data_IF_056568682698
#
_entry.id   IF_056568682698
#
_cell.length_a   1.000
_cell.length_b   1.000
_cell.length_c   1.000
_cell.angle_alpha   90.00
_cell.angle_beta   90.00
_cell.angle_gamma   90.00
#
_symmetry.space_group_name_H-M   'P 1'
#
loop_
_entity.id
_entity.type
_entity.pdbx_description
1 polymer ?
#
# COMPACT_ATOMS: atom_id res chain seq x y z
N UNK A 1 -7.33 13.22 28.94
CA UNK A 1 -6.47 13.72 28.20
C UNK A 1 -5.36 12.63 27.45
N UNK A 2 -4.91 11.96 28.06
CA UNK A 2 -3.66 11.01 27.45
C UNK A 2 -4.45 10.21 26.26
N UNK A 3 -5.55 9.63 25.96
CA UNK A 3 -5.96 8.65 25.13
C UNK A 3 -6.81 9.84 23.88
N UNK A 4 -7.10 10.88 23.78
CA UNK A 4 -7.06 11.96 23.13
C UNK A 4 -6.18 12.13 22.08
N UNK A 5 -4.80 12.40 23.02
CA UNK A 5 -3.45 12.53 22.65
C UNK A 5 -3.08 11.58 21.89
N UNK A 6 -3.24 10.33 21.90
CA UNK A 6 -2.77 9.14 21.41
C UNK A 6 -3.68 9.18 20.07
N UNK A 7 -4.83 9.57 19.89
CA UNK A 7 -5.82 9.49 18.91
C UNK A 7 -5.56 10.28 18.14
N UNK A 8 -5.01 11.81 18.39
CA UNK A 8 -4.74 12.82 17.47
C UNK A 8 -3.13 11.83 16.81
N UNK A 9 -2.14 11.71 17.67
CA UNK A 9 -1.02 11.44 17.52
C UNK A 9 -1.58 10.11 16.00
N UNK A 10 -1.58 8.98 16.33
CA UNK A 10 -2.38 8.04 15.16
C UNK A 10 -3.10 8.67 13.90
N UNK A 11 -3.52 10.16 14.20
CA UNK A 11 -4.74 10.34 12.52
C UNK A 11 -3.32 11.23 12.22
N UNK A 12 -2.74 11.55 13.05
CA UNK A 12 -1.61 12.65 12.12
C UNK A 12 -0.44 11.43 11.86
N UNK A 13 -0.21 10.63 12.36
CA UNK A 13 0.71 9.29 11.74
C UNK A 13 0.29 9.25 10.18
N UNK A 14 -1.28 8.81 10.43
CA UNK A 14 -1.39 8.42 9.00
C UNK A 14 -1.61 9.29 7.60
N UNK A 15 -1.68 10.79 8.15
CA UNK A 15 -2.02 11.69 7.53
C UNK A 15 -0.66 11.97 6.57
N UNK A 16 -0.11 12.72 7.94
CA UNK A 16 1.08 13.12 7.26
C UNK A 16 2.09 12.53 6.69
N UNK A 17 2.38 10.95 7.15
CA UNK A 17 3.22 10.25 6.58
C UNK A 17 2.77 9.89 4.81
N UNK A 18 1.60 9.98 4.44
CA UNK A 18 1.30 9.80 3.44
C UNK A 18 1.48 10.90 3.01
N UNK A 19 0.68 12.14 3.41
CA UNK A 19 0.83 13.46 2.05
C UNK A 19 2.56 14.10 2.39
N UNK A 20 3.49 13.87 3.56
CA UNK A 20 4.78 14.62 3.41
C UNK A 20 5.71 14.30 2.21
N UNK A 21 6.22 15.26 1.86
CA UNK A 21 7.31 15.02 0.51
C UNK A 21 8.31 15.90 0.56
N UNK A 22 9.32 15.78 0.00
CA UNK A 22 10.37 16.51 -0.06
C UNK A 22 10.57 16.70 -1.16
N UNK A 23 10.47 17.77 -2.41
CA UNK A 23 10.93 17.95 -3.55
C UNK A 23 12.66 17.51 -4.10
N UNK A 24 13.21 16.38 -3.34
CA UNK A 24 14.81 15.98 -3.80
C UNK A 24 14.72 14.61 -5.24
N UNK A 25 15.19 14.27 -5.93
CA UNK A 25 15.07 13.08 -6.44
C UNK A 25 15.35 11.63 -5.77
N UNK A 26 15.97 11.85 -4.55
CA UNK A 26 16.50 10.79 -4.00
C UNK A 26 15.73 10.32 -2.68
N UNK A 27 15.35 11.27 -2.14
CA UNK A 27 14.78 11.49 -0.61
C UNK A 27 13.00 11.11 -0.41
N UNK A 28 12.53 10.85 -1.41
CA UNK A 28 11.24 10.50 -0.69
C UNK A 28 10.42 9.55 0.78
N UNK A 29 11.40 8.79 0.64
CA UNK A 29 11.61 7.84 1.58
C UNK A 29 12.07 8.37 2.81
N UNK A 30 13.08 9.18 3.05
CA UNK A 30 13.90 10.23 4.66
C UNK A 30 12.55 10.54 4.63
N UNK A 31 12.13 11.46 4.67
CA UNK A 31 11.16 12.33 5.19
C UNK A 31 10.12 11.50 6.05
N UNK A 32 9.62 10.67 5.58
CA UNK A 32 8.36 9.59 5.77
C UNK A 32 8.86 8.37 7.01
N UNK A 33 10.18 7.77 6.60
CA UNK A 33 10.67 7.43 8.19
C UNK A 33 10.63 8.00 8.81
N UNK A 34 11.18 9.30 8.82
CA UNK A 34 11.47 10.33 10.19
C UNK A 34 10.24 10.57 10.82
N UNK A 35 9.33 10.88 9.95
CA UNK A 35 8.02 11.79 10.59
C UNK A 35 7.24 10.10 11.32
N UNK A 36 7.44 8.47 10.49
CA UNK A 36 7.29 7.52 11.57
C UNK A 36 7.70 7.09 12.16
N UNK A 37 9.07 7.65 12.51
CA UNK A 37 9.70 7.44 13.73
C UNK A 37 9.84 7.99 15.18
N UNK A 38 9.43 9.49 14.25
CA UNK A 38 9.19 10.13 15.20
C UNK A 38 7.78 10.10 15.99
N UNK A 39 6.57 10.37 15.26
CA UNK A 39 5.03 9.77 16.01
C UNK A 39 5.14 8.33 16.39
N UNK A 40 6.00 7.43 16.38
CA UNK A 40 6.12 6.22 16.44
C UNK A 40 6.91 6.21 18.26
N UNK A 41 7.45 7.15 18.31
CA UNK A 41 8.26 7.47 19.50
C UNK A 41 7.26 8.14 20.38
N UNK A 42 6.37 9.01 20.11
CA UNK A 42 5.38 9.68 20.50
C UNK A 42 4.54 8.57 21.07
N UNK A 43 3.87 7.86 20.02
CA UNK A 43 2.85 7.31 20.84
C UNK A 43 3.44 6.10 21.63
N UNK A 44 4.74 5.65 21.53
CA UNK A 44 5.40 4.08 22.58
C UNK A 44 5.30 5.14 23.70
N UNK A 45 5.54 6.48 24.36
CA UNK A 45 5.64 7.39 25.37
C UNK A 45 4.48 7.41 25.62
N UNK A 46 3.57 7.73 24.93
CA UNK A 46 2.33 7.62 25.59
C UNK A 46 1.30 6.52 25.86
N UNK A 47 2.02 5.36 25.12
CA UNK A 47 1.30 3.97 25.24
C UNK A 47 1.62 3.53 27.22
N UNK A 48 3.36 3.80 26.98
CA UNK A 48 3.94 3.61 28.82
C UNK A 48 3.30 4.41 29.38
N UNK A 49 2.65 5.68 29.37
CA UNK A 49 2.38 6.36 30.26
C UNK A 49 0.98 5.44 31.08
N UNK A 50 0.02 5.00 29.71
CA UNK A 50 -0.79 4.51 30.02
C UNK A 50 -1.05 2.76 29.89
N UNK A 51 -0.10 2.42 30.54
CA UNK A 51 0.17 1.10 30.71
C UNK A 51 -0.74 0.12 31.71
N UNK A 52 -1.19 0.85 32.53
CA UNK A 52 -2.55 0.23 33.39
C UNK A 52 -3.30 -0.21 32.69
N UNK A 53 -4.15 0.38 31.16
CA UNK A 53 -5.25 0.19 30.20
C UNK A 53 -4.59 -1.16 28.95
N UNK A 54 -3.47 -0.92 29.01
CA UNK A 54 -2.55 -2.42 28.33
C UNK A 54 -3.23 -3.52 28.78
N UNK A 55 -4.21 -3.69 28.27
CA UNK A 55 -4.68 -5.29 28.35
C UNK A 55 -4.20 -6.11 27.45
N UNK A 56 -3.50 -7.21 27.37
CA UNK A 56 -2.33 -7.77 26.22
C UNK A 56 -4.31 -9.30 26.33
N UNK A 57 -4.18 -9.02 25.07
CA UNK A 57 -4.62 -10.57 24.64
C UNK A 57 -4.08 -11.66 24.01
N UNK A 58 -4.68 -12.80 23.57
CA UNK A 58 -3.98 -13.46 22.78
C UNK A 58 -3.00 -13.64 21.55
N UNK A 59 -3.99 -12.35 20.73
CA UNK A 59 -3.05 -11.73 19.43
C UNK A 59 -2.09 -10.92 19.72
N UNK A 60 -2.01 -10.35 20.94
CA UNK A 60 -1.08 -9.53 21.14
C UNK A 60 0.18 -10.15 21.57
N UNK A 61 0.15 -11.29 21.99
CA UNK A 61 1.69 -12.44 22.12
C UNK A 61 1.71 -12.48 20.75
N UNK A 62 1.29 -12.50 19.99
CA UNK A 62 1.84 -13.66 18.41
C UNK A 62 2.45 -12.70 17.78
N UNK A 63 2.30 -10.89 18.06
CA UNK A 63 3.12 -9.75 17.61
C UNK A 63 4.06 -9.54 18.44
N UNK A 64 3.75 -9.40 19.74
CA UNK A 64 4.93 -9.52 20.29
C UNK A 64 6.43 -10.58 20.25
N UNK A 65 5.90 -11.66 19.98
CA UNK A 65 6.78 -13.09 19.63
C UNK A 65 6.88 -12.65 18.04
N UNK A 66 6.57 -12.43 17.58
CA UNK A 66 6.74 -11.35 16.08
C UNK A 66 7.97 -10.54 16.40
N UNK A 67 7.91 -9.62 17.04
CA UNK A 67 8.73 -8.56 17.61
C UNK A 67 10.24 -9.31 18.09
N UNK A 68 10.05 -10.28 19.09
CA UNK A 68 10.70 -10.86 19.99
C UNK A 68 11.76 -11.59 18.67
N UNK A 69 11.09 -12.58 17.39
CA UNK A 69 12.61 -13.15 16.47
C UNK A 69 12.95 -12.30 15.23
N UNK A 70 12.50 -11.03 14.90
CA UNK A 70 12.63 -9.71 14.42
C UNK A 70 14.20 -9.49 15.21
N UNK A 71 14.23 -9.00 16.33
CA UNK A 71 15.10 -8.65 17.27
C UNK A 71 16.08 -10.12 17.30
N UNK A 72 15.71 -10.84 17.63
CA UNK A 72 17.09 -12.34 17.38
C UNK A 72 17.58 -12.17 16.32
N UNK A 73 16.76 -11.99 15.09
CA UNK A 73 17.67 -12.11 13.56
C UNK A 73 18.60 -11.05 13.41
N UNK A 74 18.05 -9.77 13.98
CA UNK A 74 19.19 -8.52 13.97
C UNK A 74 20.26 -8.88 14.43
N UNK A 75 20.50 -9.36 15.86
CA UNK A 75 21.40 -9.17 15.92
C UNK A 75 22.52 -10.34 15.34
N UNK A 76 21.99 -11.80 15.13
CA UNK A 76 22.50 -12.52 14.34
C UNK A 76 22.62 -11.62 12.96
N UNK A 77 22.60 -10.71 12.08
CA UNK A 77 22.86 -10.26 11.46
C UNK A 77 24.28 -9.99 10.95
N UNK A 78 24.71 -10.44 9.62
CA UNK A 78 26.24 -9.77 9.08
C UNK A 78 26.13 -8.00 9.06
N UNK A 79 25.17 -7.53 8.93
CA UNK A 79 25.10 -6.19 8.90
C UNK A 79 24.21 -5.48 9.50
N UNK A 80 24.60 -5.55 10.80
CA UNK A 80 23.74 -4.84 12.00
C UNK A 80 23.18 -3.45 11.14
N UNK A 81 23.50 -2.68 11.45
CA UNK A 81 23.58 -1.04 10.68
C UNK A 81 22.38 -0.94 9.52
N UNK A 82 22.32 -2.22 9.05
CA UNK A 82 21.07 -2.12 7.94
C UNK A 82 20.10 -2.89 8.42
N UNK A 83 20.35 -3.86 9.01
CA UNK A 83 19.46 -4.61 10.13
C UNK A 83 18.51 -3.82 11.10
N UNK A 84 19.17 -2.27 11.50
CA UNK A 84 18.56 -1.58 12.32
C UNK A 84 17.76 -0.45 11.33
N UNK A 85 18.46 0.37 10.35
CA UNK A 85 17.59 1.19 9.71
C UNK A 85 17.07 0.47 8.61
N UNK A 86 17.29 -0.24 7.72
CA UNK A 86 16.85 -0.56 6.41
C UNK A 86 17.90 -0.20 6.13
N UNK A 87 17.68 -1.13 4.71
CA UNK A 87 18.24 -0.70 3.11
C UNK A 87 18.15 1.13 2.66
N UNK A 88 18.94 1.83 2.35
CA UNK A 88 18.72 2.77 1.59
C UNK A 88 17.50 2.97 0.60
N UNK A 89 17.03 3.92 -0.08
CA UNK A 89 15.53 4.15 -0.15
C UNK A 89 14.33 3.08 0.38
N UNK A 90 14.84 2.23 1.20
CA UNK A 90 13.37 1.17 1.73
C UNK A 90 13.38 1.91 3.64
N UNK A 91 14.24 1.69 3.93
CA UNK A 91 14.42 1.91 5.36
C UNK A 91 13.63 1.22 6.71
N UNK A 92 13.10 -0.12 5.87
CA UNK A 92 12.37 -0.98 6.35
C UNK A 92 12.98 -1.93 7.18
N UNK A 93 14.17 -0.85 8.74
CA UNK A 93 14.79 -2.38 9.28
C UNK A 93 13.80 -2.01 10.68
N UNK A 94 14.50 -3.25 11.76
CA UNK A 94 13.54 -2.92 13.07
C UNK A 94 13.09 -2.26 13.49
N UNK A 95 13.58 -0.85 13.56
CA UNK A 95 13.00 0.48 14.24
C UNK A 95 11.74 1.01 13.46
N UNK A 96 11.68 0.66 11.71
CA UNK A 96 10.37 0.98 10.82
C UNK A 96 9.29 -0.79 12.05
N UNK A 97 9.61 -1.74 11.77
CA UNK A 97 9.19 -2.78 12.26
C UNK A 97 8.57 -2.76 13.85
N UNK A 98 9.65 -2.17 14.40
CA UNK A 98 8.90 -2.17 16.11
C UNK A 98 7.81 -0.61 16.20
N UNK A 99 7.68 0.13 15.27
CA UNK A 99 7.36 1.28 15.10
C UNK A 99 5.86 0.33 14.73
N UNK A 100 5.76 -0.07 14.09
CA UNK A 100 4.43 -0.69 13.30
C UNK A 100 3.74 -1.34 14.24
N UNK A 101 4.52 -2.32 15.04
CA UNK A 101 4.16 -2.84 15.98
C UNK A 101 3.25 -1.59 17.56
N UNK A 102 4.16 -0.49 17.47
CA UNK A 102 3.24 0.41 18.36
C UNK A 102 2.39 1.42 18.06
N UNK A 103 2.17 1.22 16.70
CA UNK A 103 1.04 1.86 15.87
C UNK A 103 -0.57 1.13 16.00
N UNK A 104 0.06 -0.10 15.71
CA UNK A 104 -0.68 -1.59 15.89
C UNK A 104 -1.68 -1.37 17.71
N UNK A 105 -1.04 -1.88 18.35
CA UNK A 105 -0.69 -1.56 20.57
C UNK A 105 -1.83 -0.48 20.13
N UNK A 106 -0.83 0.81 19.71
CA UNK A 106 -2.19 1.61 20.06
C UNK A 106 -3.23 2.21 19.57
N UNK A 107 -3.11 1.69 17.96
CA UNK A 107 -4.75 1.58 17.35
C UNK A 107 -5.70 0.47 17.74
N UNK A 108 -5.10 -0.36 18.33
CA UNK A 108 -6.20 -1.69 18.94
C UNK A 108 -6.49 -1.24 20.20
N UNK A 109 -5.58 -0.56 20.84
CA UNK A 109 -6.40 -0.75 22.43
C UNK A 109 -6.95 1.11 22.91
N UNK A 110 -6.25 2.24 22.26
CA UNK A 110 -6.83 3.58 22.32
C UNK A 110 -7.61 4.03 21.24
N UNK A 111 -7.78 3.25 20.06
CA UNK A 111 -8.55 4.32 19.15
C UNK A 111 -9.89 3.74 19.52
N UNK A 112 -10.28 5.38 19.52
CA UNK A 112 -11.87 5.61 20.37
C UNK A 112 -12.51 6.71 19.39
N UNK A 113 -12.35 6.74 17.99
CA UNK A 113 -13.17 7.45 17.01
C UNK A 113 -14.31 7.16 16.62
N UNK A 114 -15.10 7.84 16.13
CA UNK A 114 -16.67 7.84 15.76
C UNK A 114 -16.38 7.45 14.36
N UNK A 115 -16.96 5.90 13.64
CA UNK A 115 -16.67 5.10 12.16
C UNK A 115 -16.77 5.91 11.59
N UNK A 116 -17.69 7.20 11.07
CA UNK A 116 -17.85 8.33 10.24
C UNK A 116 -16.76 9.20 10.06
N UNK A 117 -16.13 9.86 10.94
CA UNK A 117 -15.03 10.53 11.51
C UNK A 117 -13.79 10.23 10.66
N UNK A 118 -13.49 8.92 11.30
CA UNK A 118 -12.12 7.69 10.48
C UNK A 118 -12.42 7.71 9.10
N UNK A 119 -13.76 7.54 8.90
CA UNK A 119 -14.04 7.22 6.97
C UNK A 119 -14.19 8.61 6.34
N UNK A 120 -14.68 9.93 6.63
CA UNK A 120 -14.33 10.98 6.10
C UNK A 120 -12.98 11.57 6.25
N UNK A 121 -12.14 11.27 7.01
CA UNK A 121 -10.35 11.77 7.22
C UNK A 121 -9.73 11.13 5.85
N UNK A 122 -10.63 9.35 5.89
CA UNK A 122 -9.39 8.50 5.09
C UNK A 122 -9.91 9.36 3.26
N UNK A 123 -11.30 9.39 3.02
CA UNK A 123 -12.19 9.91 2.38
C UNK A 123 -10.98 11.29 1.27
N UNK A 124 -10.98 12.02 2.60
CA UNK A 124 -10.17 13.28 2.32
C UNK A 124 -8.94 13.31 1.77
N UNK A 125 -7.83 12.37 2.99
CA UNK A 125 -6.41 11.94 2.51
C UNK A 125 -6.57 11.15 1.07
N UNK A 126 -7.26 10.35 0.89
CA UNK A 126 -7.26 9.29 -0.59
C UNK A 126 -7.57 9.94 -2.03
N UNK A 127 -8.80 11.74 -1.33
CA UNK A 127 -9.16 12.75 -2.62
C UNK A 127 -7.45 13.07 -2.86
N UNK A 128 -6.66 14.01 -1.79
CA UNK A 128 -5.94 14.97 -2.09
C UNK A 128 -4.75 14.29 -2.80
N UNK A 129 -4.71 12.71 -2.78
CA UNK A 129 -3.35 12.34 -3.09
C UNK A 129 -3.93 11.51 -4.81
N UNK A 130 -5.00 11.34 -4.76
CA UNK A 130 -6.02 10.98 -6.16
C UNK A 130 -5.65 12.44 -6.92
N UNK A 131 -6.09 13.67 -6.29
CA UNK A 131 -5.92 14.47 -7.53
C UNK A 131 -4.04 14.95 -7.72
N UNK A 132 -3.57 14.98 -7.07
CA UNK A 132 -2.07 15.16 -7.37
C UNK A 132 -1.58 13.66 -8.30
N UNK A 133 -2.14 12.60 -8.14
CA UNK A 133 -2.12 11.19 -9.29
C UNK A 133 -2.92 11.80 -10.55
N UNK A 134 -3.65 12.37 -10.49
CA UNK A 134 -4.55 12.74 -11.85
C UNK A 134 -3.70 14.08 -12.35
N UNK A 135 -3.02 14.75 -11.72
CA UNK A 135 -2.27 16.36 -12.18
C UNK A 135 -0.93 15.42 -12.94
N UNK A 136 -0.11 14.73 -11.96
CA UNK A 136 1.03 13.59 -12.67
C UNK A 136 0.77 12.37 -14.10
N UNK A 137 -0.47 12.32 -13.76
CA UNK A 137 -0.74 11.70 -15.12
C UNK A 137 -0.72 12.80 -16.75
N UNK A 138 -1.66 14.01 -16.05
CA UNK A 138 -1.89 14.74 -17.07
C UNK A 138 -0.72 16.22 -17.80
N UNK A 139 0.00 15.75 -16.57
CA UNK A 139 1.18 17.52 -16.65
C UNK A 139 2.74 16.92 -17.32
N UNK A 140 3.06 16.92 -17.94
CA UNK A 140 4.60 16.67 -18.58
C UNK A 140 5.13 17.84 -18.38
N UNK A 141 5.77 17.81 -17.28
CA UNK A 141 7.38 19.00 -17.08
C UNK A 141 8.29 18.32 -17.64
N UNK A 142 8.79 19.80 -19.18
CA UNK A 142 9.48 19.14 -19.86
C UNK A 142 11.06 19.12 -19.17
N UNK A 143 10.81 20.01 -18.15
CA UNK A 143 12.77 20.41 -17.49
C UNK A 143 11.96 19.87 -15.56
N UNK A 144 12.66 18.65 -15.43
CA UNK A 144 12.43 17.97 -13.92
C UNK A 144 12.88 18.32 -12.92
N UNK A 145 14.08 20.02 -13.05
CA UNK A 145 14.61 20.25 -11.75
C UNK A 145 13.95 21.43 -10.72
N UNK A 146 12.84 21.90 -10.86
CA UNK A 146 11.60 22.56 -10.16
C UNK A 146 10.49 21.48 -9.04
N UNK A 147 10.62 20.38 -9.77
CA UNK A 147 9.32 19.41 -8.99
C UNK A 147 9.83 18.15 -10.00
N UNK A 148 10.25 17.12 -9.45
CA UNK A 148 10.83 15.93 -9.62
C UNK A 148 10.07 14.86 -9.76
N UNK A 149 8.99 15.17 -8.82
CA UNK A 149 7.60 14.18 -8.35
C UNK A 149 6.55 14.13 -9.39
N UNK A 150 6.76 15.28 -10.67
CA UNK A 150 5.62 14.97 -11.79
C UNK A 150 6.04 14.65 -12.62
N UNK A 151 7.50 14.49 -13.03
CA UNK A 151 7.89 13.50 -13.84
C UNK A 151 8.30 11.66 -13.79
N UNK A 152 8.07 11.25 -12.86
CA UNK A 152 7.97 9.37 -12.75
C UNK A 152 7.04 9.18 -12.32
N UNK A 153 5.81 9.94 -13.76
CA UNK A 153 4.43 8.62 -13.64
C UNK A 153 3.33 9.08 -12.42
N UNK A 154 1.97 8.65 -12.25
CA UNK A 154 1.45 8.46 -11.18
C UNK A 154 1.98 7.76 -10.23
N UNK A 155 2.87 8.48 -9.18
CA UNK A 155 3.55 7.52 -7.89
C UNK A 155 2.51 8.73 -6.98
N UNK A 156 2.03 9.51 -6.96
CA UNK A 156 1.61 10.17 -5.78
C UNK A 156 2.47 10.84 -4.88
N UNK A 157 2.36 11.14 -3.64
CA UNK A 157 3.55 11.45 -2.69
C UNK A 157 4.24 10.49 -2.67
N UNK A 158 4.27 8.91 -3.02
CA UNK A 158 4.86 8.24 -2.71
C UNK A 158 6.42 7.66 -3.70
N UNK A 159 6.19 8.67 -4.44
CA UNK A 159 7.69 8.65 -5.20
C UNK A 159 7.76 7.18 -6.25
N UNK A 160 7.23 6.16 -6.03
CA UNK A 160 7.18 4.88 -7.05
C UNK A 160 5.85 4.35 -6.28
N UNK A 161 5.82 3.75 -8.59
CA UNK A 161 4.10 3.82 -8.82
C UNK A 161 3.69 2.26 -8.24
N UNK A 162 4.24 1.59 -7.76
CA UNK A 162 4.22 0.33 -6.82
C UNK A 162 3.20 0.31 -5.63
N UNK A 163 3.90 1.73 -5.03
CA UNK A 163 3.48 2.46 -3.49
C UNK A 163 2.15 2.96 -3.83
N UNK A 164 2.58 4.01 -4.79
CA UNK A 164 0.93 4.01 -5.13
C UNK A 164 -0.52 3.05 -5.28
N UNK A 165 0.41 1.87 -6.39
CA UNK A 165 -0.62 0.82 -6.38
C UNK A 165 -0.96 0.08 -5.36
N UNK A 166 -0.15 0.11 -4.26
CA UNK A 166 -0.89 -1.03 -2.86
C UNK A 166 -1.61 0.32 -1.84
N UNK A 167 -1.51 1.59 -2.16
CA UNK A 167 -2.48 2.57 -1.32
C UNK A 167 -3.44 2.64 -1.93
N UNK A 168 -3.90 2.58 -3.26
CA UNK A 168 -5.07 2.82 -4.09
C UNK A 168 -5.62 1.39 -3.52
N UNK A 169 -5.18 0.20 -3.96
CA UNK A 169 -5.61 -1.18 -4.16
C UNK A 169 -6.38 -1.51 -2.48
N UNK A 170 -5.64 -0.64 -1.35
CA UNK A 170 -5.87 -0.66 -0.21
C UNK A 170 -7.99 -0.19 0.28
N UNK A 171 -7.20 1.49 -0.44
CA UNK A 171 -8.63 2.26 -0.17
C UNK A 171 -9.82 2.18 -0.87
N UNK A 172 -9.71 1.87 -2.11
CA UNK A 172 -10.84 1.45 -3.26
C UNK A 172 -11.76 0.87 -2.93
N UNK A 173 -11.30 -0.26 -2.21
CA UNK A 173 -12.38 -1.77 -1.67
C UNK A 173 -13.49 -1.14 -0.51
N UNK A 174 -12.35 -0.11 0.46
CA UNK A 174 -13.22 0.56 1.44
C UNK A 174 -14.46 1.67 0.46
N UNK A 175 -13.67 2.38 -0.32
CA UNK A 175 -14.84 4.03 -0.87
C UNK A 175 -15.83 2.84 -1.87
N UNK A 176 -15.95 1.81 -2.42
CA UNK A 176 -16.54 1.05 -3.18
C UNK A 176 -17.84 0.87 -2.16
N UNK A 177 -17.54 0.09 -0.95
CA UNK A 177 -18.15 -0.55 -0.02
C UNK A 177 -18.97 0.02 0.14
N UNK A 178 -18.93 2.03 0.86
CA UNK A 178 -19.37 2.52 1.38
C UNK A 178 -20.88 3.03 0.45
N UNK A 179 -20.03 3.28 -0.70
CA UNK A 179 -20.98 3.99 -1.78
C UNK A 179 -22.24 2.87 -2.26
N UNK A 180 -21.87 1.53 -2.19
CA UNK A 180 -22.47 0.74 -2.33
C UNK A 180 -23.72 0.19 -1.72
N UNK A 181 -23.21 0.46 -0.49
CA UNK A 181 -24.26 -0.17 1.02
C UNK A 181 -24.99 1.10 1.57
N UNK A 182 -24.20 2.34 2.02
CA UNK A 182 -24.60 3.36 2.17
C UNK A 182 -25.44 4.89 1.13
N UNK A 183 -24.97 4.90 -0.10
CA UNK A 183 -25.56 5.54 -0.85
C UNK A 183 -24.41 6.85 -0.86
N UNK A 184 -23.05 6.88 -0.05
CA UNK A 184 -22.04 7.91 -0.11
C UNK A 184 -21.69 8.21 -1.16
N UNK A 185 -21.93 9.59 -1.52
CA UNK A 185 -21.45 10.02 -2.62
C UNK A 185 -20.12 10.42 -2.75
N UNK A 186 -19.77 10.95 -1.33
CA UNK A 186 -18.56 11.53 -1.11
C UNK A 186 -17.49 9.86 -1.48
N UNK A 187 -17.99 8.96 -0.85
CA UNK A 187 -17.08 7.82 -1.01
C UNK A 187 -17.02 7.26 -2.38
N UNK A 188 -18.21 7.42 -3.55
CA UNK A 188 -17.96 7.43 -5.03
C UNK A 188 -17.03 8.74 -5.60
N UNK A 189 -17.07 9.27 -5.26
CA UNK A 189 -15.78 10.39 -6.07
C UNK A 189 -14.68 9.96 -5.56
N UNK A 190 -14.24 9.29 -4.40
CA UNK A 190 -12.64 9.21 -3.48
C UNK A 190 -13.09 7.94 -4.23
N UNK A 191 -13.83 6.87 -4.85
CA UNK A 191 -13.64 5.37 -5.21
C UNK A 191 -13.34 5.68 -7.06
N UNK A 192 -14.09 7.27 -7.80
CA UNK A 192 -13.70 7.44 -9.08
C UNK A 192 -12.01 8.08 -9.08
N UNK A 193 -11.76 8.63 -8.36
CA UNK A 193 -10.49 9.49 -8.15
C UNK A 193 -9.08 8.17 -8.00
N UNK A 194 -9.63 7.48 -6.66
CA UNK A 194 -8.98 6.41 -6.44
C UNK A 194 -8.55 5.14 -7.70
N UNK A 195 -9.72 4.86 -8.20
CA UNK A 195 -9.44 3.94 -9.65
C UNK A 195 -9.27 4.26 -10.57
N UNK A 196 -8.85 5.58 -10.89
CA UNK A 196 -8.41 6.18 -11.76
C UNK A 196 -6.73 6.24 -11.26
N UNK A 197 -5.97 6.91 -10.39
CA UNK A 197 -5.20 6.19 -10.29
C UNK A 197 -4.25 4.82 -10.05
N UNK A 198 -5.47 3.95 -9.56
CA UNK A 198 -4.89 2.25 -9.26
C UNK A 198 -4.98 2.30 -10.94
N UNK A 199 -5.51 2.82 -11.86
CA UNK A 199 -5.17 1.95 -13.51
C UNK A 199 -4.02 2.44 -13.92
N UNK A 200 -3.91 4.10 -13.82
CA UNK A 200 -2.87 5.23 -14.25
C UNK A 200 -0.87 5.41 -13.54
N UNK A 201 -1.22 4.44 -12.61
CA UNK A 201 0.13 4.14 -11.79
C UNK A 201 0.54 2.83 -12.74
N UNK A 202 -0.06 2.56 -13.32
CA UNK A 202 0.50 0.49 -14.04
C UNK A 202 1.01 0.17 -13.30
N UNK A 203 0.35 -0.17 -11.72
CA UNK A 203 1.46 -1.49 -10.67
C UNK A 203 0.31 -2.61 -10.70
N UNK A 204 0.64 -3.59 -11.88
CA UNK A 204 0.30 -4.89 -12.18
C UNK A 204 -0.44 -5.47 -10.71
N UNK A 205 0.53 -5.47 -9.58
CA UNK A 205 0.05 -5.67 -8.05
C UNK A 205 -1.17 -5.54 -7.78
N UNK A 206 -1.26 -3.98 -8.08
CA UNK A 206 -3.07 -3.36 -7.15
C UNK A 206 -4.41 -3.64 -8.61
N UNK A 207 -3.74 -4.17 -9.80
CA UNK A 207 -4.68 -4.72 -10.47
C UNK A 207 -4.94 -6.00 -10.06
N UNK A 208 -4.30 -6.75 -9.47
CA UNK A 208 -4.45 -8.00 -9.31
C UNK A 208 -5.27 -8.23 -7.80
N UNK A 209 -4.98 -7.14 -7.21
CA UNK A 209 -5.78 -6.96 -5.50
C UNK A 209 -7.06 -6.64 -5.82
N UNK A 210 -7.08 -5.83 -6.82
CA UNK A 210 -8.48 -5.07 -7.28
C UNK A 210 -9.29 -6.47 -7.96
N UNK A 211 -9.07 -7.32 -8.74
CA UNK A 211 -9.75 -8.15 -9.33
C UNK A 211 -9.99 -9.17 -7.80
N UNK A 212 -8.79 -9.84 -7.19
CA UNK A 212 -9.72 -10.38 -6.18
C UNK A 212 -10.66 -9.70 -5.28
N UNK A 213 -10.43 -8.65 -4.76
CA UNK A 213 -11.67 -7.78 -4.12
C UNK A 213 -12.98 -8.22 -4.60
N UNK A 214 -12.52 -7.71 -6.23
CA UNK A 214 -14.22 -7.58 -6.79
C UNK A 214 -14.39 -9.04 -6.90
N UNK A 215 -14.09 -10.61 -6.70
CA UNK A 215 -14.40 -11.46 -6.79
C UNK A 215 -15.39 -11.65 -5.61
N UNK A 216 -14.47 -11.26 -4.21
CA UNK A 216 -14.95 -11.40 -3.11
C UNK A 216 -16.30 -10.48 -2.62
N UNK A 217 -16.29 -9.38 -3.45
CA UNK A 217 -17.41 -8.15 -3.29
C UNK A 217 -19.04 -9.02 -4.06
N UNK A 218 -18.78 -9.20 -4.86
CA UNK A 218 -19.77 -9.97 -5.61
C UNK A 218 -20.01 -10.91 -5.33
N UNK A 219 -19.61 -11.99 -4.83
CA UNK A 219 -20.02 -13.43 -3.80
C UNK A 219 -20.97 -12.44 -2.35
N UNK A 220 -20.14 -11.76 -1.86
CA UNK A 220 -20.97 -10.99 -0.74
C UNK A 220 -22.39 -10.41 -0.93
N UNK A 221 -22.36 -9.50 -2.43
CA UNK A 221 -23.30 -9.04 -2.49
C UNK A 221 -24.50 -10.19 -3.41
N UNK A 222 -24.34 -11.03 -3.69
CA UNK A 222 -25.03 -11.87 -4.20
C UNK A 222 -25.97 -12.56 -2.85
N UNK A 223 -25.25 -12.56 -1.55
CA UNK A 223 -25.69 -13.56 -0.48
C UNK A 223 -26.66 -12.23 0.37
N UNK A 224 -26.02 -10.97 0.01
CA UNK A 224 -26.69 -9.98 0.59
C UNK A 224 -27.32 -9.20 -0.19
N UNK A 225 -28.04 -9.44 -1.25
CA UNK A 225 -29.25 -8.86 -2.78
C UNK A 225 -29.90 -7.91 -1.91
N UNK A 226 -29.59 -6.42 -2.77
CA UNK A 226 -30.88 -5.56 -2.44
C UNK A 226 -30.64 -4.30 -4.04
N UNK A 227 -31.71 -4.85 -4.50
CA UNK A 227 -31.96 -3.66 -5.72
C UNK A 227 -31.75 -2.81 -5.90
N UNK A 228 -31.63 -1.76 -4.83
CA UNK A 228 -30.56 -0.69 -4.94
C UNK A 228 -29.31 -0.48 -5.11
N UNK A 229 -28.80 -1.55 -4.88
CA UNK A 229 -27.12 -1.69 -4.84
C UNK A 229 -26.73 -2.42 -6.64
N UNK A 230 -27.83 -2.94 -7.69
CA UNK A 230 -27.46 -2.97 -8.81
C UNK A 230 -27.30 -1.53 -9.34
N UNK A 231 -28.32 -0.45 -8.90
CA UNK A 231 -27.91 0.82 -9.67
C UNK A 231 -26.65 1.19 -9.49
N UNK A 232 -26.49 1.45 -8.02
CA UNK A 232 -25.37 1.93 -7.31
C UNK A 232 -23.85 1.16 -8.10
N UNK A 233 -23.89 -0.22 -8.22
CA UNK A 233 -23.00 -1.22 -9.04
C UNK A 233 -22.86 -0.38 -10.36
N UNK A 234 -24.32 -0.68 -11.06
CA UNK A 234 -23.98 -0.05 -12.61
C UNK A 234 -23.05 1.39 -12.71
N UNK A 235 -23.71 1.99 -12.03
CA UNK A 235 -23.13 3.17 -12.06
C UNK A 235 -21.38 3.60 -11.98
N UNK A 236 -20.98 2.48 -10.75
CA UNK A 236 -19.82 2.46 -10.72
C UNK A 236 -19.45 1.84 -12.22
N UNK A 237 -19.60 0.64 -12.65
CA UNK A 237 -19.38 -0.11 -13.50
C UNK A 237 -19.00 0.57 -14.78
N UNK A 238 -19.80 1.72 -14.94
CA UNK A 238 -20.11 2.47 -16.28
C UNK A 238 -19.09 3.72 -16.01
N UNK A 239 -19.26 4.51 -14.96
CA UNK A 239 -17.68 5.15 -14.68
C UNK A 239 -16.23 4.74 -14.54
N UNK A 240 -15.86 3.22 -14.54
CA UNK A 240 -14.78 2.55 -14.13
C UNK A 240 -14.41 2.26 -15.80
N UNK A 241 -15.45 1.79 -16.53
CA UNK A 241 -15.31 1.52 -18.04
C UNK A 241 -14.67 3.01 -18.05
N UNK A 242 -15.20 4.21 -18.48
CA UNK A 242 -15.14 5.63 -18.83
C UNK A 242 -13.65 6.07 -18.64
N UNK A 243 -13.26 5.74 -17.35
CA UNK A 243 -11.62 6.28 -17.10
C UNK A 243 -10.77 5.33 -17.12
N UNK A 244 -11.01 4.15 -17.28
CA UNK A 244 -10.26 3.13 -18.11
C UNK A 244 -9.99 3.57 -19.87
N UNK A 245 -11.30 3.29 -20.50
CA UNK A 245 -11.22 3.68 -21.97
C UNK A 245 -10.20 5.13 -21.81
N UNK A 246 -10.66 6.43 -21.62
CA UNK A 246 -9.73 7.64 -21.30
C UNK A 246 -8.72 7.25 -20.84
N UNK A 247 -7.88 6.37 -20.52
CA UNK A 247 -6.70 6.50 -20.26
C UNK A 247 -5.87 5.33 -21.22
N UNK A 248 -6.81 4.82 -21.93
CA UNK A 248 -6.34 3.58 -22.91
C UNK A 248 -5.91 4.66 -24.09
N UNK A 249 -7.17 5.26 -24.61
CA UNK A 249 -7.12 6.02 -25.78
C UNK A 249 -6.22 7.58 -26.12
N UNK A 250 -5.09 7.67 -24.75
CA UNK A 250 -4.57 8.80 -24.41
C UNK A 250 -3.23 8.48 -25.81
N UNK A 251 -3.07 9.52 -26.41
CA UNK A 251 -1.42 9.12 -27.56
C UNK A 251 -0.34 8.74 -27.25
N UNK A 252 -0.25 8.65 -25.58
CA UNK A 252 1.02 8.07 -25.11
C UNK A 252 0.55 7.08 -24.22
N UNK A 253 -0.03 6.66 -23.99
CA UNK A 253 -0.52 6.10 -23.28
C UNK A 253 0.12 4.76 -22.45
N UNK A 254 0.82 5.06 -21.24
CA UNK A 254 1.48 4.32 -19.97
C UNK A 254 0.80 2.66 -19.89
N UNK A 255 -0.46 2.63 -20.21
CA UNK A 255 -1.42 1.83 -19.76
C UNK A 255 -1.57 1.14 -21.02
N UNK A 256 -1.69 1.24 -22.19
CA UNK A 256 -1.84 0.15 -23.52
C UNK A 256 -0.58 -0.14 -23.44
N UNK A 257 1.03 0.40 -23.11
CA UNK A 257 2.46 -0.01 -23.37
C UNK A 257 2.36 -1.21 -22.07
N UNK A 258 1.94 -0.98 -21.22
CA UNK A 258 2.15 -1.85 -20.27
C UNK A 258 0.93 -3.32 -20.09
N UNK A 259 -0.46 -2.75 -20.77
CA UNK A 259 -1.15 -3.67 -21.40
C UNK A 259 -0.31 -4.84 -22.50
N UNK A 260 0.76 -4.42 -23.37
CA UNK A 260 1.05 -4.95 -24.63
C UNK A 260 2.13 -5.77 -24.12
N UNK A 261 3.06 -5.16 -23.36
CA UNK A 261 3.86 -6.13 -22.33
C UNK A 261 3.73 -6.98 -21.33
N UNK A 262 2.69 -7.07 -20.96
CA UNK A 262 1.85 -8.54 -20.47
C UNK A 262 1.32 -9.24 -21.03
N UNK A 263 0.84 -9.09 -22.29
CA UNK A 263 0.26 -9.72 -23.51
C UNK A 263 1.88 -10.67 -23.85
N UNK A 264 2.93 -9.77 -24.27
CA UNK A 264 3.89 -10.49 -24.52
C UNK A 264 5.01 -11.23 -23.79
N UNK A 265 4.63 -10.80 -22.12
CA UNK A 265 5.21 -12.23 -21.46
C UNK A 265 4.02 -13.28 -21.07
N UNK A 266 2.72 -13.27 -21.60
CA UNK A 266 2.13 -13.86 -21.67
C UNK A 266 2.38 -14.81 -22.63
N UNK A 267 2.64 -14.22 -24.48
CA UNK A 267 2.81 -15.02 -24.80
C UNK A 267 4.03 -15.90 -25.35
N UNK A 268 5.25 -15.27 -24.49
CA UNK A 268 6.60 -16.28 -24.25
C UNK A 268 6.53 -17.32 -23.32
N UNK A 269 5.74 -17.17 -22.38
CA UNK A 269 5.06 -18.13 -21.57
C UNK A 269 4.59 -19.46 -22.44
N UNK A 270 3.44 -19.17 -22.82
CA UNK A 270 2.58 -20.04 -23.87
C UNK A 270 3.68 -21.17 -24.86
N UNK A 271 5.02 -20.62 -25.77
CA UNK A 271 5.68 -20.80 -26.29
C UNK A 271 7.01 -21.34 -25.88
N UNK A 272 7.42 -21.20 -24.46
CA UNK A 272 8.84 -21.11 -23.83
C UNK A 272 8.93 -21.80 -22.20
N UNK A 273 7.82 -22.03 -21.99
CA UNK A 273 7.68 -21.95 -20.67
C UNK A 273 7.79 -21.14 -20.01
N UNK A 274 8.09 -21.30 -18.40
CA UNK A 274 8.71 -20.37 -17.12
C UNK A 274 10.00 -20.58 -17.33
N UNK A 275 10.71 -21.10 -18.12
CA UNK A 275 12.04 -20.87 -18.16
C UNK A 275 12.56 -20.14 -17.90
N UNK A 276 12.20 -18.62 -18.86
CA UNK A 276 12.54 -18.00 -19.61
C UNK A 276 12.87 -16.44 -18.42
N UNK A 277 14.37 -16.22 -18.08
CA UNK A 277 14.64 -15.66 -16.96
C UNK A 277 13.62 -14.08 -16.85
N UNK A 278 13.47 -13.54 -17.71
CA UNK A 278 12.82 -12.10 -18.59
C UNK A 278 11.59 -12.12 -17.60
N UNK A 279 10.25 -13.14 -17.91
CA UNK A 279 8.93 -13.63 -17.16
C UNK A 279 9.28 -12.55 -16.02
N UNK A 280 7.96 -12.06 -15.88
CA UNK A 280 7.31 -11.09 -14.62
C UNK A 280 8.48 -9.83 -14.25
N UNK A 281 9.23 -9.41 -15.04
CA UNK A 281 10.05 -8.36 -14.48
C UNK A 281 11.13 -9.01 -14.30
N UNK A 282 11.79 -10.19 -14.09
CA UNK A 282 12.66 -10.97 -13.66
C UNK A 282 12.86 -11.46 -12.34
N UNK A 283 11.46 -11.37 -11.63
CA UNK A 283 11.21 -12.22 -10.18
C UNK A 283 11.07 -13.46 -10.44
N UNK A 284 10.25 -14.36 -11.30
CA UNK A 284 10.17 -15.64 -11.23
C UNK A 284 11.63 -15.93 -11.22
N UNK A 285 12.81 -15.52 -11.96
CA UNK A 285 14.39 -16.12 -11.64
C UNK A 285 14.91 -15.71 -10.18
N UNK A 286 14.59 -14.95 -9.55
CA UNK A 286 14.88 -14.85 -8.11
C UNK A 286 13.73 -15.46 -6.73
N UNK A 287 12.95 -15.55 -7.76
CA UNK A 287 12.09 -17.18 -6.71
C UNK A 287 12.74 -18.41 -6.93
N UNK A 288 13.04 -18.57 -8.12
CA UNK A 288 13.76 -19.88 -8.67
C UNK A 288 14.95 -20.07 -7.60
N UNK A 289 16.33 -19.08 -7.74
CA UNK A 289 17.34 -18.93 -6.76
C UNK A 289 17.13 -19.08 -5.72
N UNK A 290 16.07 -18.85 -4.78
CA UNK A 290 15.48 -18.32 -3.47
C UNK A 290 15.31 -20.09 -3.18
N UNK A 291 14.26 -20.63 -4.01
CA UNK A 291 13.94 -21.84 -3.83
C UNK A 291 15.53 -22.96 -3.66
N UNK A 292 16.31 -22.72 -4.70
CA UNK A 292 17.19 -23.46 -4.70
C UNK A 292 17.83 -23.41 -3.46
N UNK A 293 18.42 -22.49 -2.75
CA UNK A 293 18.72 -21.89 -2.08
C UNK A 293 18.52 -22.87 -0.81
N UNK A 294 17.42 -22.56 -0.46
CA UNK A 294 15.98 -23.35 0.54
C UNK A 294 16.51 -25.12 0.47
N UNK A 295 16.35 -25.55 -0.84
CA UNK A 295 16.63 -26.61 -1.16
C UNK A 295 17.92 -27.29 -0.83
N UNK A 296 19.21 -26.54 -1.40
CA UNK A 296 20.76 -27.05 -0.48
C UNK A 296 20.85 -26.15 1.01
N UNK A 297 20.05 -25.80 1.64
CA UNK A 297 20.38 -25.79 3.14
C UNK A 297 19.68 -26.94 3.47
N UNK A 298 18.29 -26.74 3.21
CA UNK A 298 17.96 -27.98 3.55
C UNK A 298 18.44 -29.57 3.26
N UNK A 299 19.38 -29.73 2.27
CA UNK A 299 19.84 -30.69 2.21
C UNK A 299 21.20 -30.89 2.92
N UNK A 300 22.05 -30.06 2.89
CA UNK A 300 23.02 -30.23 3.76
C UNK A 300 22.86 -30.13 5.15
N UNK A 301 21.97 -29.92 5.76
CA UNK A 301 21.37 -30.30 7.13
C UNK A 301 21.12 -31.58 7.46
N UNK A 302 20.59 -32.51 6.11
CA UNK A 302 20.46 -33.83 5.94
C UNK A 302 21.78 -34.90 6.37
N UNK A 303 22.42 -34.32 6.28
CA UNK A 303 24.01 -35.28 6.09
C UNK A 303 24.78 -35.12 7.22
N UNK A 304 24.56 -33.78 8.59
CA UNK A 304 24.98 -33.71 9.91
C UNK A 304 24.08 -34.75 10.68
N UNK A 305 23.52 -35.73 10.42
CA UNK A 305 23.25 -36.40 11.14
C UNK A 305 23.39 -37.79 11.56
#
# INVERSE_FOLDING_TARGET
MKDKLINIVLIMQIVVTAIVIIPSDEQYNIIKIYTLLICGAALLILMLANYKKLKLDKKDYIILIFGFLVFLSTINSKNILISIIGEKNRYEGILALYTYIVIYMCAKKFLNYKKKTLIRIMEVLYMIIGVIGIIQNYVVYPDSSLIPILNKGVCGTFGNTNFMGNFTSIGLPLFIILYILDDDKVSLVTALTTFFCLIACNARSGWVAFIAFSIVLIAYLKKNYKKEYIKRIFILIVAFITIFAMLYSQKNSSLRRKINTAKYDISIMKESGISNGNLGSGRIQIWKIVIDIIRKISYSRSWDR
#
